data_IF_941076530536
#
_entry.id   IF_941076530536
#
_cell.length_a   1.000
_cell.length_b   1.000
_cell.length_c   1.000
_cell.angle_alpha   90.00
_cell.angle_beta   90.00
_cell.angle_gamma   90.00
#
_symmetry.space_group_name_H-M   'P 1'
#
loop_
_entity.id
_entity.type
_entity.pdbx_description
1 polymer ?
#
# COMPACT_ATOMS: atom_id res chain seq x y z
N UNK A 1 -12.22 21.41 9.22
CA UNK A 1 -12.32 20.62 8.18
C UNK A 1 -11.54 18.84 8.81
N UNK A 2 -12.83 18.22 8.78
CA UNK A 2 -12.92 16.38 9.15
C UNK A 2 -11.59 16.33 8.05
N UNK A 3 -10.49 15.37 8.97
CA UNK A 3 -9.29 14.50 8.34
C UNK A 3 -10.01 13.12 7.80
N UNK A 4 -10.41 12.84 6.83
CA UNK A 4 -10.55 11.17 5.78
C UNK A 4 -9.02 10.66 5.89
N UNK A 5 -9.09 9.22 6.47
CA UNK A 5 -8.16 8.39 6.67
C UNK A 5 -8.71 7.29 5.92
N UNK A 6 -7.86 6.30 5.51
CA UNK A 6 -8.05 4.78 5.15
C UNK A 6 -7.38 3.94 5.66
N UNK A 7 -7.68 2.95 6.00
CA UNK A 7 -6.81 1.86 6.14
C UNK A 7 -7.22 0.70 5.01
N UNK A 8 -6.20 0.27 4.46
CA UNK A 8 -5.89 -0.75 2.93
C UNK A 8 -5.17 -2.04 3.52
N UNK A 9 -5.15 -2.70 2.33
CA UNK A 9 -4.07 -3.48 2.05
C UNK A 9 -4.05 -4.16 1.23
N UNK A 10 -2.39 -4.46 0.74
CA UNK A 10 -1.48 -4.71 0.08
C UNK A 10 -1.01 -6.15 -0.12
N UNK A 11 -0.78 -6.70 -1.19
CA UNK A 11 -0.37 -8.11 -1.73
C UNK A 11 0.61 -7.96 -2.98
N UNK A 12 2.12 -8.76 -2.80
CA UNK A 12 2.41 -9.44 -3.95
C UNK A 12 2.16 -10.16 -4.66
N UNK A 13 1.38 -11.26 -4.46
CA UNK A 13 0.22 -12.43 -5.09
C UNK A 13 -0.99 -13.03 -4.54
N UNK A 14 -1.50 -13.67 -5.29
CA UNK A 14 -2.48 -14.68 -4.27
C UNK A 14 -1.78 -15.23 -3.10
N UNK A 15 -2.41 -15.28 -1.99
CA UNK A 15 -2.40 -16.24 -1.11
C UNK A 15 -0.45 -15.96 -0.54
N UNK A 16 -0.05 -14.59 -1.18
CA UNK A 16 0.75 -14.15 -1.25
C UNK A 16 0.94 -13.29 0.56
N UNK A 17 2.61 -12.61 0.44
CA UNK A 17 2.54 -11.47 1.86
C UNK A 17 1.78 -10.77 1.55
N UNK A 18 0.91 -10.09 2.76
CA UNK A 18 0.41 -8.82 2.65
C UNK A 18 1.12 -8.00 3.40
N UNK A 19 0.37 -6.40 3.29
CA UNK A 19 1.18 -5.47 4.42
C UNK A 19 -0.44 -4.25 4.17
N UNK A 20 -0.23 -4.41 5.77
CA UNK A 20 -1.55 -3.21 6.14
C UNK A 20 -1.03 -1.95 6.45
N UNK A 21 -1.42 -0.75 5.95
CA UNK A 21 -1.24 0.80 6.16
C UNK A 21 -2.73 1.38 6.39
N UNK A 22 -2.50 2.67 6.95
CA UNK A 22 -2.82 3.72 6.98
C UNK A 22 -2.49 4.93 6.30
N UNK A 23 -3.32 5.78 5.46
CA UNK A 23 -2.99 7.09 5.06
C UNK A 23 -4.33 8.08 4.70
N UNK A 24 -4.44 9.55 4.82
CA UNK A 24 -4.92 10.25 4.28
C UNK A 24 -5.54 10.15 3.32
N UNK A 25 -3.99 9.87 2.03
CA UNK A 25 -4.31 9.94 0.63
C UNK A 25 -3.65 8.70 -0.13
N UNK A 26 -5.04 7.69 -0.12
CA UNK A 26 -4.89 6.27 -0.41
C UNK A 26 -4.39 6.78 -2.40
N UNK A 27 -4.81 7.40 -2.82
CA UNK A 27 -3.94 7.21 -4.51
C UNK A 27 -3.08 7.87 -4.52
N UNK A 28 -2.16 8.62 -3.37
CA UNK A 28 -0.85 8.58 -3.55
C UNK A 28 -0.01 7.60 -3.18
N UNK A 29 -0.51 7.64 -2.24
CA UNK A 29 0.10 5.63 -1.33
C UNK A 29 0.37 4.70 -2.23
N UNK A 30 -0.94 4.16 -2.83
CA UNK A 30 -0.85 3.15 -3.66
C UNK A 30 0.36 3.28 -4.92
N UNK A 31 0.15 4.61 -5.80
CA UNK A 31 1.12 4.87 -6.42
C UNK A 31 2.40 4.94 -5.83
N UNK A 32 2.86 5.46 -4.72
CA UNK A 32 4.01 5.63 -4.48
C UNK A 32 4.68 3.92 -4.38
N UNK A 33 3.51 2.77 -3.54
CA UNK A 33 4.08 1.58 -3.38
C UNK A 33 4.13 0.67 -4.70
N UNK A 34 3.48 0.97 -6.00
CA UNK A 34 3.30 0.15 -7.24
C UNK A 34 4.60 0.36 -7.55
N UNK A 35 5.00 1.69 -7.38
CA UNK A 35 6.32 2.02 -8.39
C UNK A 35 7.55 1.89 -7.44
N UNK A 36 7.64 1.57 -6.13
CA UNK A 36 8.28 1.13 -5.29
C UNK A 36 9.70 2.85 -5.13
N UNK A 37 8.49 3.76 -5.01
CA UNK A 37 9.35 4.95 -5.00
C UNK A 37 9.80 4.85 -3.49
N UNK A 38 9.76 4.29 -2.51
CA UNK A 38 10.01 4.53 -1.43
C UNK A 38 10.79 3.10 -0.62
N UNK A 39 11.93 3.20 -0.43
CA UNK A 39 12.60 1.53 0.22
C UNK A 39 11.88 1.41 1.42
N UNK A 40 11.16 0.67 1.41
CA UNK A 40 10.33 -0.15 2.45
C UNK A 40 9.56 -1.41 2.42
N UNK A 41 8.84 -2.01 3.38
CA UNK A 41 8.54 -3.57 3.26
C UNK A 41 8.06 -3.56 1.47
N UNK A 42 6.33 -3.23 1.36
CA UNK A 42 5.81 -3.21 0.34
C UNK A 42 7.07 -3.07 -1.08
N UNK A 43 7.84 -2.40 -1.27
CA UNK A 43 9.21 -2.27 -2.18
C UNK A 43 9.91 -3.03 -2.10
N UNK A 44 10.39 -3.73 -0.49
CA UNK A 44 11.44 -5.12 -0.38
C UNK A 44 10.76 -6.37 -0.81
N UNK A 45 9.55 -6.29 -0.45
CA UNK A 45 8.80 -7.94 -0.86
C UNK A 45 7.45 -7.73 -2.37
N UNK A 46 7.87 -6.81 -3.13
CA UNK A 46 7.28 -6.64 -3.99
C UNK A 46 5.82 -6.36 -4.12
N UNK A 47 5.07 -5.85 -3.02
CA UNK A 47 3.74 -5.50 -3.14
C UNK A 47 3.19 -4.39 -3.68
N UNK A 48 2.92 -4.91 -4.61
CA UNK A 48 1.97 -3.73 -5.67
C UNK A 48 0.83 -4.13 -6.11
N UNK A 49 0.18 -4.86 -5.17
CA UNK A 49 -1.60 -4.59 -5.48
C UNK A 49 -2.42 -4.39 -4.18
N UNK A 50 -3.22 -3.37 -4.48
CA UNK A 50 -4.37 -3.07 -3.36
C UNK A 50 -5.11 -4.39 -3.62
N UNK A 51 -5.31 -4.80 -2.53
CA UNK A 51 -6.81 -5.60 -2.48
C UNK A 51 -7.97 -5.55 -1.36
N UNK A 52 -7.73 -4.31 -0.54
CA UNK A 52 -8.90 -3.73 0.15
C UNK A 52 -8.40 -2.58 0.24
#
# INVERSE_FOLDING_TARGET
>A
MERQFYVYIMANKRNGTIYIGVTNDLARRIYEHREGLIEEFTSRYGLKMIVY
#
